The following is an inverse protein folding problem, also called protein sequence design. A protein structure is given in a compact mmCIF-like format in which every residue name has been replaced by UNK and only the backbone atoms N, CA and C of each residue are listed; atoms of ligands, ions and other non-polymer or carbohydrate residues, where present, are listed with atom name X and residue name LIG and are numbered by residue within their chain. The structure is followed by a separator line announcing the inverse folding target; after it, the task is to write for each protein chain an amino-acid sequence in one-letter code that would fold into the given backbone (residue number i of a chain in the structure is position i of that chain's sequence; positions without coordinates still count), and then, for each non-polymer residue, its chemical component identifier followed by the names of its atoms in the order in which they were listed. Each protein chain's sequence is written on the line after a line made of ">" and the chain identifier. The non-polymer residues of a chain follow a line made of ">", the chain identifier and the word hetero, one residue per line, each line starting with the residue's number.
data_IF_301581233153
#
_entry.id   IF_301581233153
#
_cell.length_a   1.000
_cell.length_b   1.000
_cell.length_c   1.000
_cell.angle_alpha   90.00
_cell.angle_beta   90.00
_cell.angle_gamma   90.00
#
_symmetry.space_group_name_H-M   'P 1'
#
loop_
_entity.id
_entity.type
_entity.pdbx_description
1 polymer ?
#
# COMPACT_ATOMS: atom_id res chain seq x y z
N UNK A 1 -29.22 7.34 12.02
CA UNK A 1 -28.03 6.89 12.88
C UNK A 1 -26.77 7.39 13.59
N UNK A 2 -26.67 7.63 14.55
CA UNK A 2 -25.17 8.79 14.68
C UNK A 2 -24.23 7.20 14.80
N UNK A 3 -23.49 7.03 14.02
CA UNK A 3 -21.94 6.12 14.07
C UNK A 3 -21.02 7.03 14.89
N UNK A 4 -21.47 6.18 16.22
CA UNK A 4 -20.26 6.12 17.10
C UNK A 4 -18.72 5.89 16.62
N UNK A 5 -18.10 7.35 16.62
CA UNK A 5 -16.63 7.32 16.11
C UNK A 5 -15.81 6.15 17.43
N UNK A 6 -15.34 5.39 17.00
CA UNK A 6 -14.38 4.25 18.06
C UNK A 6 -12.81 4.83 17.47
N UNK A 7 -12.14 5.04 18.83
CA UNK A 7 -10.68 5.92 19.01
C UNK A 7 -10.31 4.45 18.74
N UNK A 8 -9.95 3.12 18.22
CA UNK A 8 -9.24 2.03 18.42
C UNK A 8 -10.37 0.98 18.52
N UNK A 9 -9.94 -0.62 17.69
CA UNK A 9 -10.76 -1.77 17.74
C UNK A 9 -10.40 -2.07 19.12
N UNK A 10 -9.84 -1.83 20.10
CA UNK A 10 -10.84 -2.63 21.72
C UNK A 10 -11.96 -1.75 22.21
N UNK A 11 -12.01 -0.01 21.57
CA UNK A 11 -13.34 0.78 21.76
C UNK A 11 -14.48 -0.03 21.63
N UNK A 12 -14.43 -0.34 19.95
CA UNK A 12 -15.17 -1.18 19.14
C UNK A 12 -16.05 -2.27 20.09
N UNK A 13 -14.70 -3.29 20.01
CA UNK A 13 -15.20 -4.77 21.27
C UNK A 13 -15.64 -4.25 22.77
N UNK A 14 -15.14 -3.45 22.93
CA UNK A 14 -15.76 -3.02 24.64
C UNK A 14 -16.96 -2.63 24.50
N UNK A 15 -17.55 -1.96 23.17
CA UNK A 15 -18.46 -1.57 23.11
C UNK A 15 -19.86 -2.64 22.36
N UNK A 16 -19.73 -3.80 21.99
CA UNK A 16 -20.00 -4.71 22.10
C UNK A 16 -20.55 -5.26 22.80
N UNK A 17 -19.19 -5.53 23.92
CA UNK A 17 -19.56 -6.39 25.07
C UNK A 17 -20.77 -5.65 25.57
N UNK A 18 -20.81 -4.24 26.02
CA UNK A 18 -21.44 -3.78 26.55
C UNK A 18 -22.92 -3.67 25.92
N UNK A 19 -22.89 -4.18 24.64
CA UNK A 19 -24.66 -4.26 24.24
C UNK A 19 -24.82 -5.88 23.88
N UNK A 20 -23.67 -6.78 24.93
CA UNK A 20 -24.25 -7.90 24.91
C UNK A 20 -24.19 -8.84 23.42
N UNK A 21 -23.33 -8.18 22.73
CA UNK A 21 -23.55 -8.52 21.14
C UNK A 21 -22.53 -8.96 20.38
N UNK A 22 -22.17 -10.31 20.15
CA UNK A 22 -21.11 -10.76 19.27
C UNK A 22 -20.42 -10.09 18.32
N UNK A 23 -19.26 -10.32 18.01
CA UNK A 23 -18.62 -10.25 16.50
C UNK A 23 -19.30 -10.29 15.50
N UNK A 24 -19.57 -12.52 15.39
CA UNK A 24 -20.10 -12.34 14.74
C UNK A 24 -21.76 -12.31 14.51
N UNK A 25 -22.31 -12.00 15.48
CA UNK A 25 -23.90 -11.37 15.47
C UNK A 25 -23.96 -9.93 14.83
N UNK A 26 -22.53 -9.25 15.09
CA UNK A 26 -22.49 -7.82 14.21
C UNK A 26 -22.18 -7.89 13.10
N UNK A 27 -21.40 -9.04 12.78
CA UNK A 27 -20.78 -8.61 11.52
C UNK A 27 -22.13 -9.57 10.53
N UNK A 28 -23.58 -10.49 11.08
CA UNK A 28 -24.08 -10.77 10.25
C UNK A 28 -25.17 -9.56 10.12
N UNK A 29 -25.67 -8.76 11.16
CA UNK A 29 -26.35 -7.20 11.26
C UNK A 29 -25.70 -6.70 10.16
N UNK A 30 -24.34 -6.52 9.92
CA UNK A 30 -23.99 -5.18 8.81
C UNK A 30 -23.62 -5.62 7.79
N UNK A 31 -23.75 -7.08 7.44
CA UNK A 31 -23.35 -7.65 6.05
C UNK A 31 -21.93 -7.94 5.61
N UNK A 32 -20.86 -8.19 6.77
CA UNK A 32 -19.60 -7.54 6.62
C UNK A 32 -19.10 -9.87 6.42
N UNK A 33 -18.04 -9.98 6.05
CA UNK A 33 -17.44 -11.63 6.30
C UNK A 33 -16.15 -11.27 7.58
N UNK A 34 -16.86 -12.19 8.62
CA UNK A 34 -15.71 -12.07 9.93
C UNK A 34 -14.56 -12.27 9.61
N UNK A 35 -13.94 -12.86 8.93
CA UNK A 35 -12.77 -13.01 8.55
C UNK A 35 -12.38 -11.46 8.22
N UNK A 36 -12.85 -10.34 7.61
CA UNK A 36 -12.19 -9.36 7.42
C UNK A 36 -12.36 -8.14 8.46
N UNK A 37 -13.29 -8.22 9.46
CA UNK A 37 -13.56 -7.91 10.70
C UNK A 37 -12.49 -8.24 11.45
N UNK A 38 -12.02 -9.27 11.78
CA UNK A 38 -11.03 -10.20 12.39
C UNK A 38 -9.49 -9.14 11.92
N UNK A 39 -9.75 -9.42 10.30
CA UNK A 39 -8.47 -8.51 9.77
C UNK A 39 -8.12 -7.16 10.21
N UNK A 40 -9.20 -6.65 10.17
CA UNK A 40 -9.44 -5.00 11.05
C UNK A 40 -8.67 -5.08 12.37
N UNK A 41 -9.66 -6.18 13.11
CA UNK A 41 -9.46 -5.66 14.90
C UNK A 41 -7.52 -6.15 14.93
N UNK A 42 -7.05 -7.08 13.88
CA UNK A 42 -5.30 -7.32 14.32
C UNK A 42 -4.73 -6.40 13.70
N UNK A 43 -5.14 -5.49 12.73
CA UNK A 43 -4.37 -4.50 12.28
C UNK A 43 -3.83 -4.76 11.06
N UNK A 44 -4.03 -6.64 10.82
CA UNK A 44 -3.32 -7.10 9.56
C UNK A 44 -3.41 -6.49 8.11
N UNK A 45 -4.88 -5.50 8.09
CA UNK A 45 -5.06 -4.77 6.89
C UNK A 45 -4.54 -3.43 6.36
N UNK A 46 -3.28 -3.63 6.21
CA UNK A 46 -2.31 -2.40 5.34
C UNK A 46 -2.33 -2.03 4.29
N UNK A 47 -3.74 -2.30 3.12
CA UNK A 47 -3.28 -2.42 2.14
C UNK A 47 -5.13 -2.66 1.10
N UNK A 48 -5.62 -1.23 0.59
CA UNK A 48 -6.70 -1.32 -0.23
C UNK A 48 -8.01 -2.22 -0.56
N UNK A 49 -8.39 -2.86 0.22
CA UNK A 49 -9.71 -4.13 0.13
C UNK A 49 -10.88 -3.11 0.51
N UNK A 50 -11.65 -2.46 0.07
CA UNK A 50 -12.53 -1.87 -0.64
C UNK A 50 -13.54 -2.18 0.68
N UNK A 51 -13.63 -3.56 0.76
CA UNK A 51 -14.43 -4.24 2.18
C UNK A 51 -13.61 -4.16 3.54
N UNK A 52 -12.55 -3.99 3.53
CA UNK A 52 -12.08 -3.51 4.98
C UNK A 52 -12.55 -2.40 5.32
N UNK A 53 -11.73 -1.22 3.83
CA UNK A 53 -12.65 0.09 4.47
C UNK A 53 -14.02 0.29 5.01
N UNK A 54 -14.71 -0.04 4.11
CA UNK A 54 -16.86 -0.34 4.63
C UNK A 54 -16.66 -0.16 5.98
N UNK A 55 -15.73 -1.66 6.52
CA UNK A 55 -15.81 -2.24 7.22
C UNK A 55 -15.75 -1.31 8.54
N UNK A 56 -14.38 -0.97 8.47
CA UNK A 56 -13.60 0.60 9.29
C UNK A 56 -14.75 1.51 9.43
N UNK A 57 -15.53 2.19 8.75
CA UNK A 57 -16.57 3.19 8.52
C UNK A 57 -17.24 2.44 9.48
N UNK A 58 -18.37 1.76 9.12
CA UNK A 58 -19.41 0.93 10.32
C UNK A 58 -18.88 0.69 11.80
N UNK A 59 -17.60 0.24 11.69
CA UNK A 59 -17.24 0.19 12.85
C UNK A 59 -16.61 1.84 13.56
N UNK A 60 -17.18 2.71 12.76
CA UNK A 60 -16.51 3.87 13.83
C UNK A 60 -14.84 4.10 13.68
N UNK A 61 -14.05 3.58 12.84
CA UNK A 61 -12.45 3.35 13.24
C UNK A 61 -11.91 4.50 11.95
N UNK A 62 -10.65 5.07 12.58
CA UNK A 62 -10.28 6.18 11.74
C UNK A 62 -10.01 5.53 10.64
N UNK A 63 -9.56 5.51 9.19
CA UNK A 63 -9.08 5.33 7.70
C UNK A 63 -8.36 5.69 8.06
N UNK A 64 -7.08 4.59 8.05
CA UNK A 64 -5.39 5.10 7.37
C UNK A 64 -5.81 6.17 6.49
N UNK A 65 -5.07 7.02 6.39
CA UNK A 65 -4.58 8.15 5.94
C UNK A 65 -3.55 7.28 4.33
N UNK A 66 -4.46 7.68 3.22
CA UNK A 66 -3.77 6.82 2.30
C UNK A 66 -2.69 7.52 1.98
N UNK A 67 -1.83 6.68 2.28
CA UNK A 67 -0.19 7.51 1.64
C UNK A 67 -0.23 7.53 0.30
N UNK A 68 -0.44 8.48 -0.64
CA UNK A 68 0.02 8.53 -1.90
C UNK A 68 0.99 7.07 -1.92
N UNK A 69 1.46 6.38 -2.72
CA UNK A 69 2.41 6.19 -3.02
C UNK A 69 2.65 7.21 -4.38
N UNK A 70 3.69 8.43 -3.07
CA UNK A 70 4.51 8.85 -4.23
C UNK A 70 5.48 8.15 -4.97
N UNK A 71 5.50 7.52 -6.52
CA UNK A 71 6.73 7.09 -6.66
C UNK A 71 8.00 7.39 -6.47
N UNK A 72 8.71 6.75 -5.00
CA UNK A 72 10.19 6.82 -4.87
C UNK A 72 10.77 6.83 -5.72
N UNK A 73 10.61 7.03 -6.81
CA UNK A 73 11.51 6.96 -8.24
C UNK A 73 11.29 7.86 -9.49
N UNK A 74 11.34 8.74 -9.25
CA UNK A 74 12.32 10.11 -10.63
C UNK A 74 13.01 10.57 -9.79
N UNK A 75 14.35 10.28 -9.36
CA UNK A 75 15.37 10.37 -9.94
C UNK A 75 15.75 11.51 -11.34
N UNK A 76 16.03 12.70 -10.43
CA UNK A 76 15.82 13.53 -12.13
C UNK A 76 17.10 13.56 -12.28
N UNK A 77 17.30 12.68 -13.49
CA UNK A 77 18.46 13.39 -14.57
C UNK A 77 19.62 13.11 -13.80
N UNK A 78 20.79 12.51 -13.45
CA UNK A 78 22.20 12.43 -13.57
C UNK A 78 22.26 12.23 -15.02
N UNK A 79 22.33 13.07 -15.72
CA UNK A 79 23.25 13.14 -17.20
C UNK A 79 24.67 13.24 -16.41
N UNK A 80 25.58 11.92 -16.31
CA UNK A 80 26.53 12.35 -16.74
C UNK A 80 27.41 12.33 -18.21
N UNK A 81 27.43 13.34 -18.69
CA UNK A 81 28.19 13.79 -20.00
C UNK A 81 29.44 12.76 -19.66
N UNK A 82 29.54 11.97 -20.73
CA UNK A 82 30.62 11.01 -20.76
C UNK A 82 31.30 11.60 -22.46
N UNK A 83 32.40 12.22 -21.97
CA UNK A 83 33.05 12.85 -23.23
C UNK A 83 34.19 11.81 -23.71
N UNK A 84 33.44 10.78 -24.79
CA UNK A 84 33.73 9.46 -25.33
C UNK A 84 33.78 9.42 -26.64
N UNK A 85 33.95 10.58 -27.07
CA UNK A 85 34.37 10.46 -28.36
C UNK A 85 35.64 10.61 -28.27
N UNK A 86 36.96 9.69 -27.96
CA UNK A 86 38.07 9.60 -28.02
C UNK A 86 38.28 9.23 -29.78
N UNK A 87 38.81 10.64 -30.92
CA UNK A 87 38.76 10.30 -32.51
C UNK A 87 40.23 9.25 -32.73
N UNK A 88 39.71 8.13 -32.45
CA UNK A 88 40.83 7.58 -32.78
C UNK A 88 40.89 7.45 -34.61
N UNK A 89 41.69 8.43 -35.07
CA UNK A 89 42.39 8.61 -36.60
C UNK A 89 43.68 8.87 -35.91
N UNK A 90 44.39 7.47 -35.72
CA UNK A 90 45.53 6.79 -36.55
C UNK A 90 45.72 5.28 -37.11
N UNK A 91 46.02 4.78 -38.08
CA UNK A 91 46.95 5.10 -39.12
C UNK A 91 47.88 3.97 -38.66
N UNK A 92 48.14 3.15 -39.18
CA UNK A 92 49.49 2.26 -38.94
C UNK A 92 48.83 0.95 -40.29
N UNK A 93 48.89 0.55 -41.65
CA UNK A 93 50.64 -0.08 -42.41
C UNK A 93 50.42 -1.50 -41.79
N UNK A 94 51.11 -1.86 -43.08
CA UNK A 94 51.24 -3.65 -43.38
C UNK A 94 50.12 -4.50 -43.46
N UNK A 95 50.60 -5.45 -44.48
CA UNK A 95 51.30 -6.15 -45.64
C UNK A 95 50.87 -7.29 -46.20
N UNK A 96 50.86 -7.09 -47.29
CA UNK A 96 51.31 -8.54 -48.05
C UNK A 96 49.95 -9.79 -48.53
N UNK A 97 50.05 -9.98 -49.89
CA UNK A 97 50.27 -11.41 -50.65
C UNK A 97 49.80 -11.35 -52.06
N UNK A 98 50.45 -11.12 -53.22
CA UNK A 98 51.76 -11.72 -54.08
C UNK A 98 50.66 -13.35 -54.37
N UNK A 99 49.90 -13.28 -55.21
CA UNK A 99 50.17 -14.07 -55.90
C UNK A 99 49.94 -13.75 -57.69
#
# INVERSE_FOLDING_TARGET
>A
MMTAKHRSARDFLNELERKNVTVAQWCRDNKFSTSIVWAVISGAVVGRSGESRRAMQSMGLPLPSARRNRPAHQEVRAAPTNPRTASAKRQTQASAANR
#
